data_IF_880039150450
#
_entry.id   IF_880039150450
#
_cell.length_a   1.000
_cell.length_b   1.000
_cell.length_c   1.000
_cell.angle_alpha   90.00
_cell.angle_beta   90.00
_cell.angle_gamma   90.00
#
_symmetry.space_group_name_H-M   'P 1'
#
loop_
_entity.id
_entity.type
_entity.pdbx_description
1 polymer ?
#
# COMPACT_ATOMS: atom_id res chain seq x y z
N UNK A 1 -102.52 -41.28 -20.90
CA UNK A 1 -101.34 -40.71 -21.38
C UNK A 1 -100.82 -39.59 -20.28
N UNK A 2 -99.85 -39.46 -20.21
CA UNK A 2 -98.09 -40.45 -21.29
C UNK A 2 -97.63 -40.68 -20.10
N UNK A 3 -96.40 -41.72 -21.36
CA UNK A 3 -95.20 -42.14 -20.50
C UNK A 3 -94.45 -40.83 -21.15
N UNK A 4 -92.35 -41.28 -20.30
CA UNK A 4 -91.23 -40.97 -21.08
C UNK A 4 -90.45 -41.20 -19.65
N UNK A 5 -89.79 -42.05 -20.23
CA UNK A 5 -88.56 -42.77 -20.88
C UNK A 5 -87.12 -41.72 -20.92
N UNK A 6 -86.49 -42.53 -19.46
CA UNK A 6 -85.02 -42.45 -19.86
C UNK A 6 -84.47 -41.29 -20.49
N UNK A 7 -82.95 -40.35 -20.17
CA UNK A 7 -81.86 -39.81 -20.60
C UNK A 7 -80.46 -40.25 -19.72
N UNK A 8 -80.11 -40.82 -20.62
CA UNK A 8 -78.62 -41.93 -20.84
C UNK A 8 -77.60 -40.21 -19.99
N UNK A 9 -78.22 -39.06 -20.50
CA UNK A 9 -77.39 -37.86 -20.16
C UNK A 9 -76.76 -37.68 -18.58
N UNK A 10 -77.81 -37.76 -17.76
CA UNK A 10 -77.54 -37.79 -16.04
C UNK A 10 -76.16 -38.67 -15.65
N UNK A 11 -76.02 -39.97 -16.37
CA UNK A 11 -74.96 -40.73 -16.25
C UNK A 11 -73.54 -40.25 -16.93
N UNK A 12 -73.58 -39.69 -17.81
CA UNK A 12 -72.14 -39.18 -18.55
C UNK A 12 -71.72 -37.66 -18.00
N UNK A 13 -72.70 -37.05 -17.62
CA UNK A 13 -72.27 -35.96 -16.46
C UNK A 13 -71.67 -36.07 -15.41
N UNK A 14 -71.98 -37.53 -14.60
CA UNK A 14 -70.94 -37.85 -13.56
C UNK A 14 -70.47 -38.53 -13.54
N UNK A 15 -70.08 -38.93 -15.34
CA UNK A 15 -68.21 -39.38 -15.04
C UNK A 15 -67.17 -38.60 -15.91
N UNK A 16 -67.84 -37.12 -15.87
CA UNK A 16 -67.03 -35.99 -16.54
C UNK A 16 -66.89 -35.45 -14.84
N UNK A 17 -67.58 -34.91 -14.15
CA UNK A 17 -67.25 -34.64 -12.92
C UNK A 17 -66.41 -35.07 -11.62
N UNK A 18 -66.53 -36.13 -11.99
CA UNK A 18 -65.12 -37.52 -11.06
C UNK A 18 -63.63 -36.83 -11.89
N UNK A 19 -63.23 -36.57 -12.97
CA UNK A 19 -62.11 -36.61 -13.07
C UNK A 19 -61.65 -35.23 -13.50
N UNK A 20 -62.58 -34.36 -13.29
CA UNK A 20 -61.86 -32.73 -13.08
C UNK A 20 -61.29 -32.01 -11.18
N UNK A 21 -61.18 -33.02 -10.66
CA UNK A 21 -61.12 -32.81 -9.31
C UNK A 21 -59.57 -32.87 -9.38
N UNK A 22 -58.92 -31.87 -9.96
CA UNK A 22 -57.45 -30.85 -9.90
C UNK A 22 -57.07 -31.64 -8.59
N UNK A 23 -56.07 -32.33 -8.76
CA UNK A 23 -54.99 -32.83 -7.39
C UNK A 23 -54.37 -31.47 -7.19
N UNK A 24 -54.82 -30.95 -6.65
CA UNK A 24 -54.50 -29.74 -5.86
C UNK A 24 -53.17 -30.10 -5.02
N UNK A 25 -51.87 -29.92 -5.79
CA UNK A 25 -50.66 -30.33 -5.67
C UNK A 25 -50.14 -28.73 -4.42
N UNK A 26 -50.61 -29.01 -3.48
CA UNK A 26 -49.93 -27.96 -2.70
C UNK A 26 -48.79 -28.18 -2.64
N UNK A 27 -48.38 -26.66 -3.19
CA UNK A 27 -46.71 -26.61 -3.19
C UNK A 27 -46.81 -26.83 -1.07
N UNK A 28 -46.23 -27.93 -0.40
CA UNK A 28 -46.18 -27.62 0.65
C UNK A 28 -44.49 -27.46 0.45
N UNK A 29 -44.14 -26.64 0.09
CA UNK A 29 -42.56 -25.82 0.47
C UNK A 29 -42.88 -25.55 1.49
N UNK A 30 -42.44 -26.11 2.87
CA UNK A 30 -42.54 -25.18 3.73
C UNK A 30 -41.67 -24.24 4.07
N UNK A 31 -42.04 -23.18 4.68
CA UNK A 31 -41.53 -21.71 5.08
C UNK A 31 -39.88 -22.05 5.45
N UNK A 32 -40.21 -23.20 6.16
CA UNK A 32 -38.45 -23.40 6.65
C UNK A 32 -37.08 -23.31 5.86
N UNK A 33 -37.69 -24.11 4.92
CA UNK A 33 -36.32 -23.51 4.11
C UNK A 33 -35.89 -22.14 3.74
N UNK A 34 -36.62 -21.43 2.99
CA UNK A 34 -36.66 -19.94 2.82
C UNK A 34 -35.99 -19.20 4.01
N UNK A 35 -36.78 -19.91 4.64
CA UNK A 35 -36.56 -18.89 6.30
C UNK A 35 -34.55 -19.14 6.86
N UNK A 36 -34.58 -20.51 6.51
CA UNK A 36 -33.03 -20.48 7.21
C UNK A 36 -32.22 -19.90 6.05
N UNK A 37 -32.62 -19.97 4.65
CA UNK A 37 -31.80 -19.01 3.90
C UNK A 37 -31.66 -17.93 4.21
N UNK A 38 -32.70 -17.07 4.86
CA UNK A 38 -32.65 -15.72 4.81
C UNK A 38 -31.77 -15.73 6.59
N UNK A 39 -31.69 -16.26 7.37
CA UNK A 39 -31.37 -16.52 8.59
C UNK A 39 -29.14 -16.45 7.78
N UNK A 40 -29.29 -17.42 7.09
CA UNK A 40 -27.97 -17.71 6.72
C UNK A 40 -27.39 -16.39 5.81
N UNK A 41 -28.32 -15.67 5.07
CA UNK A 41 -27.79 -14.69 4.51
C UNK A 41 -27.22 -13.45 5.86
N UNK A 42 -28.52 -13.13 6.50
CA UNK A 42 -28.38 -12.34 7.53
C UNK A 42 -26.97 -12.77 8.28
N UNK A 43 -26.70 -13.95 8.96
CA UNK A 43 -25.49 -14.53 9.27
C UNK A 43 -24.38 -13.76 8.37
N UNK A 44 -24.34 -14.28 7.14
CA UNK A 44 -23.40 -13.86 6.48
C UNK A 44 -22.54 -12.21 6.28
N UNK A 45 -23.82 -11.51 6.18
CA UNK A 45 -24.07 -10.04 6.10
C UNK A 45 -22.98 -9.41 7.51
N UNK A 46 -23.39 -10.06 8.55
CA UNK A 46 -23.25 -9.83 9.63
C UNK A 46 -21.75 -10.15 9.77
N UNK A 47 -21.27 -11.25 9.79
CA UNK A 47 -19.95 -11.36 9.59
C UNK A 47 -19.10 -11.03 8.80
N UNK A 48 -19.61 -10.23 7.48
CA UNK A 48 -18.92 -9.54 6.67
C UNK A 48 -18.86 -8.21 6.85
N UNK A 49 -19.71 -7.38 7.76
CA UNK A 49 -19.49 -6.19 8.79
C UNK A 49 -18.81 -6.37 9.60
N UNK A 50 -18.65 -7.43 10.41
CA UNK A 50 -17.74 -7.56 11.80
C UNK A 50 -16.48 -7.60 11.07
N UNK A 51 -16.08 -8.48 9.91
CA UNK A 51 -14.74 -8.72 9.54
C UNK A 51 -14.43 -7.35 8.68
N UNK A 52 -14.99 -6.43 8.54
CA UNK A 52 -14.83 -5.18 8.02
C UNK A 52 -14.66 -4.20 9.02
N UNK A 53 -15.04 -3.99 10.24
CA UNK A 53 -15.32 -3.61 11.86
C UNK A 53 -13.69 -3.72 12.29
N UNK A 54 -13.83 -5.20 11.97
CA UNK A 54 -12.44 -5.33 13.19
C UNK A 54 -11.09 -5.63 11.90
N UNK A 55 -11.05 -4.89 11.15
CA UNK A 55 -9.83 -5.04 10.37
C UNK A 55 -9.16 -3.45 10.92
N UNK A 56 -8.00 -4.60 11.82
CA UNK A 56 -6.75 -3.08 11.94
C UNK A 56 -6.83 -2.11 11.08
N UNK A 57 -6.86 -0.89 11.13
CA UNK A 57 -6.56 0.45 10.16
C UNK A 57 -5.19 0.22 9.67
N UNK A 58 -5.02 -0.23 8.99
CA UNK A 58 -3.68 -0.27 8.37
C UNK A 58 -2.82 0.75 8.27
N UNK A 59 -3.61 2.03 8.54
CA UNK A 59 -3.25 3.46 8.57
C UNK A 59 -3.99 4.04 10.34
N UNK A 60 -3.74 3.36 11.34
CA UNK A 60 -3.33 4.14 12.51
C UNK A 60 -1.98 4.63 13.10
N UNK A 61 -0.93 3.68 12.49
CA UNK A 61 0.11 3.88 12.56
C UNK A 61 1.33 4.55 12.09
N UNK A 62 1.74 5.76 11.74
CA UNK A 62 2.67 6.83 10.88
C UNK A 62 3.42 5.88 10.40
N UNK A 63 3.91 6.65 9.43
CA UNK A 63 3.77 7.61 8.79
C UNK A 63 1.89 6.97 8.26
N UNK A 64 1.09 8.63 8.18
CA UNK A 64 0.21 8.55 7.73
C UNK A 64 0.01 9.52 6.06
N UNK A 65 -0.84 9.15 5.07
CA UNK A 65 -1.10 10.46 4.20
C UNK A 65 -0.94 11.79 4.61
N UNK A 66 -0.25 12.31 4.00
CA UNK A 66 0.43 14.06 3.93
C UNK A 66 1.51 13.80 4.92
N UNK A 67 2.45 13.35 5.54
CA UNK A 67 2.99 13.29 6.26
C UNK A 67 4.55 13.11 5.29
N UNK A 68 5.46 14.01 5.98
CA UNK A 68 6.93 14.19 4.96
C UNK A 68 7.87 13.48 5.90
N UNK A 69 8.31 12.04 5.64
CA UNK A 69 9.06 11.60 6.21
C UNK A 69 10.36 11.37 5.62
N UNK A 70 11.49 11.18 5.98
CA UNK A 70 12.99 11.52 4.98
C UNK A 70 14.24 10.22 6.03
N UNK A 71 14.62 9.88 4.79
CA UNK A 71 15.56 8.78 5.72
C UNK A 71 16.66 8.89 4.92
N UNK A 72 17.71 8.64 5.44
CA UNK A 72 19.11 8.44 4.43
C UNK A 72 19.21 7.30 4.27
N UNK A 73 19.93 7.01 2.74
CA UNK A 73 19.89 5.83 2.00
C UNK A 73 21.17 5.84 1.56
N UNK A 74 21.80 4.32 1.64
CA UNK A 74 23.32 3.91 0.95
C UNK A 74 23.39 2.47 1.03
N UNK A 75 23.67 1.92 0.10
CA UNK A 75 24.54 0.79 -0.28
C UNK A 75 26.07 0.99 -0.37
N UNK A 76 26.40 -0.04 0.80
CA UNK A 76 27.61 -0.16 1.09
C UNK A 76 28.55 -1.83 0.71
N UNK A 77 29.17 -2.10 -0.43
CA UNK A 77 29.66 -3.25 -0.72
C UNK A 77 31.66 -3.01 0.12
N UNK A 78 31.56 -4.10 0.41
CA UNK A 78 32.63 -4.34 0.75
C UNK A 78 33.37 -3.27 1.75
N UNK A 79 34.15 -1.51 0.63
CA UNK A 79 35.28 -1.06 1.30
C UNK A 79 34.52 0.18 0.84
N UNK A 80 33.18 0.13 -0.32
CA UNK A 80 32.82 1.41 -0.72
C UNK A 80 31.27 1.81 -0.82
N UNK A 81 31.31 2.84 -0.64
CA UNK A 81 29.43 3.17 -0.98
C UNK A 81 29.36 3.64 -2.60
N UNK A 82 28.24 2.27 -3.00
CA UNK A 82 28.04 2.69 -4.09
C UNK A 82 27.44 3.95 -4.57
N UNK A 83 26.76 4.20 -6.13
CA UNK A 83 26.67 5.79 -6.22
C UNK A 83 24.92 5.94 -5.47
N UNK A 84 24.86 6.90 -5.35
CA UNK A 84 23.21 7.22 -4.57
C UNK A 84 22.17 6.76 -5.99
N UNK A 85 21.21 6.65 -5.30
CA UNK A 85 20.14 5.97 -6.37
C UNK A 85 19.44 7.41 -7.34
N UNK A 86 19.58 7.43 -8.26
CA UNK A 86 18.98 8.28 -9.65
C UNK A 86 18.24 7.97 -10.45
N UNK A 87 17.16 9.32 -10.20
CA UNK A 87 15.98 9.04 -11.29
C UNK A 87 14.94 9.42 -10.18
N UNK A 88 14.19 10.89 -10.03
CA UNK A 88 13.47 11.21 -9.17
C UNK A 88 11.97 10.27 -9.05
N UNK A 89 11.48 9.76 -10.13
CA UNK A 89 10.31 8.84 -10.59
C UNK A 89 9.08 9.84 -10.59
N UNK A 90 9.12 11.08 -10.32
CA UNK A 90 8.26 12.36 -10.69
C UNK A 90 7.89 12.73 -12.17
N UNK A 91 8.50 12.39 -13.38
CA UNK A 91 8.23 12.45 -14.48
C UNK A 91 6.60 12.09 -14.77
N UNK A 92 6.34 12.91 -15.89
CA UNK A 92 4.95 13.00 -16.26
C UNK A 92 4.81 13.06 -17.79
N UNK A 93 4.00 12.23 -17.89
CA UNK A 93 3.46 11.70 -19.62
C UNK A 93 1.97 13.16 -19.98
N UNK A 94 1.61 13.49 -21.20
CA UNK A 94 0.63 14.22 -21.79
C UNK A 94 0.59 13.37 -22.50
N UNK A 95 -1.32 13.13 -22.32
CA UNK A 95 -1.91 12.37 -23.73
C UNK A 95 -2.10 12.94 -24.84
N UNK A 96 -2.46 12.40 -26.03
CA UNK A 96 -3.33 12.97 -26.96
C UNK A 96 -4.28 13.92 -26.48
N UNK A 97 -5.25 13.83 -25.52
CA UNK A 97 -6.39 14.73 -25.14
C UNK A 97 -5.79 15.51 -23.86
N UNK A 98 -4.32 15.60 -23.90
CA UNK A 98 -3.61 16.93 -22.89
C UNK A 98 -3.80 16.33 -21.25
N UNK A 99 -4.42 15.58 -21.00
CA UNK A 99 -4.33 14.97 -19.84
C UNK A 99 -2.85 14.16 -19.32
N UNK A 100 -2.23 14.87 -18.12
CA UNK A 100 -0.79 14.54 -17.41
C UNK A 100 -1.03 13.29 -16.67
N UNK A 101 0.00 12.47 -16.23
CA UNK A 101 0.07 10.94 -15.82
C UNK A 101 1.55 10.99 -15.37
N UNK A 102 1.65 10.67 -14.29
CA UNK A 102 3.12 10.28 -14.00
C UNK A 102 3.43 9.19 -14.53
N UNK A 103 4.60 8.50 -14.97
CA UNK A 103 4.95 7.42 -15.60
C UNK A 103 5.36 6.20 -14.68
N UNK A 104 6.24 6.47 -13.59
CA UNK A 104 6.02 5.40 -12.57
C UNK A 104 4.97 5.29 -11.89
N UNK A 105 4.71 3.81 -12.23
CA UNK A 105 3.52 3.57 -11.19
C UNK A 105 3.49 3.11 -9.92
N UNK A 106 4.00 3.06 -9.45
CA UNK A 106 4.86 2.88 -8.57
C UNK A 106 5.05 4.18 -7.40
N UNK A 107 5.60 5.18 -7.40
CA UNK A 107 5.87 6.41 -7.11
C UNK A 107 4.35 7.01 -7.17
N UNK A 108 3.53 6.67 -8.48
CA UNK A 108 1.86 7.23 -8.04
C UNK A 108 1.41 6.74 -7.26
N UNK A 109 1.35 5.84 -6.78
CA UNK A 109 0.53 4.67 -5.80
C UNK A 109 0.99 5.06 -4.52
N UNK A 110 2.15 5.53 -3.94
CA UNK A 110 3.17 5.21 -3.15
C UNK A 110 3.25 6.60 -2.16
N UNK A 111 4.08 7.54 -3.04
CA UNK A 111 4.93 8.92 -2.94
C UNK A 111 5.98 8.81 -2.30
N UNK A 112 6.65 7.85 -2.82
CA UNK A 112 7.86 7.25 -2.25
C UNK A 112 8.86 7.23 -2.88
N UNK A 113 10.13 8.04 -3.10
CA UNK A 113 11.38 8.40 -3.91
C UNK A 113 12.50 9.55 -3.56
N UNK A 114 13.18 9.42 -4.63
CA UNK A 114 14.78 10.59 -4.10
C UNK A 114 15.03 11.29 -5.02
N UNK A 115 15.94 12.06 -4.78
CA UNK A 115 16.34 13.30 -6.18
C UNK A 115 18.06 12.98 -5.76
N UNK A 116 18.52 11.88 -6.35
CA UNK A 116 19.55 11.99 -6.35
C UNK A 116 20.71 12.06 -5.28
N UNK A 117 20.31 12.56 -3.85
CA UNK A 117 20.67 12.85 -3.25
C UNK A 117 20.87 11.86 -1.97
N UNK A 118 20.74 10.96 -2.12
CA UNK A 118 20.83 10.04 -0.84
C UNK A 118 19.69 9.72 -0.15
N UNK A 119 18.84 10.47 0.01
CA UNK A 119 17.41 10.27 0.83
C UNK A 119 16.59 9.48 0.18
N UNK A 120 15.58 8.57 1.12
CA UNK A 120 14.12 8.57 0.64
C UNK A 120 13.51 9.36 1.46
N UNK A 121 12.91 9.90 0.22
CA UNK A 121 11.76 11.02 0.45
C UNK A 121 10.31 10.06 0.43
N UNK A 122 9.51 10.10 1.85
CA UNK A 122 8.51 9.23 2.51
C UNK A 122 7.34 9.80 2.48
N UNK A 123 6.80 10.20 1.25
CA UNK A 123 5.57 10.96 1.61
C UNK A 123 4.36 9.99 1.11
N UNK A 124 3.75 9.10 2.05
CA UNK A 124 2.62 8.50 1.50
C UNK A 124 1.10 9.88 0.91
N UNK A 125 1.31 9.26 -0.26
CA UNK A 125 0.07 9.38 -1.22
C UNK A 125 -1.32 8.28 -1.06
N UNK A 126 -1.05 7.64 -0.25
CA UNK A 126 -2.54 6.68 -0.76
C UNK A 126 -1.89 5.69 0.76
N UNK A 127 -3.19 4.77 1.62
CA UNK A 127 -2.81 3.77 2.41
C UNK A 127 -1.54 2.64 2.00
N UNK A 128 -1.42 2.74 1.12
CA UNK A 128 0.06 1.56 0.20
C UNK A 128 1.22 1.73 0.97
N UNK A 129 1.36 3.05 1.33
CA UNK A 129 2.93 3.15 1.93
C UNK A 129 2.46 3.45 3.43
N UNK A 130 1.56 3.63 3.89
CA UNK A 130 1.30 4.28 5.48
C UNK A 130 1.36 2.65 6.36
N UNK A 131 2.12 3.31 7.88
CA UNK A 131 1.51 2.48 8.98
C UNK A 131 2.34 1.12 9.00
N UNK A 132 1.60 0.08 8.70
CA UNK A 132 2.51 -1.09 8.36
C UNK A 132 3.03 -1.67 7.07
N UNK A 133 2.79 -1.03 6.10
CA UNK A 133 3.21 -0.78 4.98
C UNK A 133 4.66 0.38 4.50
N UNK A 134 4.88 1.00 5.92
CA UNK A 134 5.79 1.83 5.93
C UNK A 134 6.91 0.96 5.81
N UNK A 135 7.72 0.48 4.75
CA UNK A 135 8.89 -0.87 4.88
C UNK A 135 10.01 -0.10 3.63
N UNK A 136 11.16 -0.33 3.91
CA UNK A 136 12.16 -0.01 2.63
C UNK A 136 12.11 -0.80 1.97
N UNK A 137 11.78 -1.94 1.31
CA UNK A 137 10.69 -2.61 0.34
C UNK A 137 10.00 -1.88 -0.43
N UNK A 138 9.33 -0.86 -0.09
CA UNK A 138 8.47 0.43 -1.13
C UNK A 138 9.13 1.39 -1.63
N UNK A 139 10.40 2.03 -1.17
CA UNK A 139 11.32 2.28 -1.83
C UNK A 139 12.01 2.02 -2.55
N UNK A 140 12.53 0.77 -2.60
CA UNK A 140 13.23 -0.64 -3.38
C UNK A 140 12.34 -0.60 -4.48
N UNK A 141 11.24 -1.33 -4.48
CA UNK A 141 10.57 -1.21 -5.53
C UNK A 141 10.22 -0.10 -6.84
N UNK A 142 10.08 0.82 -6.08
CA UNK A 142 10.09 2.00 -6.94
C UNK A 142 11.14 1.78 -7.85
N UNK A 143 12.25 1.78 -7.38
CA UNK A 143 13.83 1.59 -7.94
C UNK A 143 13.79 0.35 -8.45
N UNK A 144 13.30 -0.74 -8.52
CA UNK A 144 13.26 -1.94 -9.27
C UNK A 144 14.48 -2.80 -8.82
N UNK A 145 14.97 -1.97 -7.51
CA UNK A 145 16.21 -3.38 -6.74
C UNK A 145 15.40 -4.30 -5.86
N UNK A 146 16.28 -5.49 -6.53
CA UNK A 146 15.82 -6.67 -5.85
C UNK A 146 16.80 -6.54 -4.67
N UNK A 147 16.30 -7.47 -3.42
CA UNK A 147 17.26 -7.37 -2.06
C UNK A 147 16.14 -8.53 -1.43
N UNK A 148 17.07 -9.88 -1.30
CA UNK A 148 16.85 -11.01 -0.33
C UNK A 148 18.02 -11.56 0.71
N UNK A 149 18.74 -11.66 1.64
CA UNK A 149 19.68 -12.70 2.17
C UNK A 149 20.89 -12.98 1.62
N UNK A 150 20.30 -13.62 0.13
CA UNK A 150 21.23 -14.18 -0.83
C UNK A 150 21.61 -13.26 -2.30
N UNK A 151 21.04 -12.24 -2.41
CA UNK A 151 21.12 -11.85 -3.81
C UNK A 151 20.31 -9.91 -3.35
N UNK A 152 21.45 -8.97 -4.04
CA UNK A 152 21.31 -7.84 -4.13
C UNK A 152 21.72 -7.47 -5.71
N UNK A 153 19.67 -7.38 -6.31
CA UNK A 153 20.64 -6.73 -7.80
C UNK A 153 19.91 -5.41 -8.09
N UNK A 154 20.59 -4.15 -8.42
CA UNK A 154 20.68 -3.18 -8.86
C UNK A 154 19.92 -3.73 -10.68
N UNK A 155 18.75 -2.52 -11.22
CA UNK A 155 18.73 -2.61 -12.61
C UNK A 155 19.23 -1.74 -13.50
N UNK A 156 19.59 -1.46 -14.39
CA UNK A 156 20.82 -0.97 -15.64
C UNK A 156 20.90 1.08 -14.90
N UNK A 157 19.33 1.05 -14.79
CA UNK A 157 19.44 2.55 -14.34
C UNK A 157 19.93 3.38 -13.77
N UNK A 158 20.51 2.09 -12.31
CA UNK A 158 21.01 2.09 -10.93
C UNK A 158 22.50 1.72 -11.01
N UNK A 159 22.81 1.26 -12.21
CA UNK A 159 24.29 0.87 -12.78
C UNK A 159 24.25 -0.75 -12.69
N UNK A 160 23.32 -1.33 -12.68
CA UNK A 160 23.11 -2.90 -13.47
C UNK A 160 24.13 -3.57 -12.30
N UNK A 161 24.93 -3.86 -11.16
CA UNK A 161 25.53 -4.13 -10.46
C UNK A 161 24.49 -5.39 -9.66
N UNK A 162 24.93 -6.81 -9.34
CA UNK A 162 24.14 -8.00 -9.12
C UNK A 162 25.66 -8.52 -7.93
N UNK A 163 25.31 -8.95 -6.62
CA UNK A 163 25.86 -9.29 -5.48
C UNK A 163 25.18 -10.45 -5.21
N UNK A 164 25.61 -11.51 -5.84
CA UNK A 164 25.17 -12.84 -5.35
C UNK A 164 25.79 -13.83 -3.91
N UNK A 165 25.75 -13.76 -3.24
CA UNK A 165 26.49 -13.76 -1.51
C UNK A 165 27.72 -15.41 -2.22
N UNK A 166 26.86 -16.28 -2.88
CA UNK A 166 27.30 -17.30 -3.45
C UNK A 166 28.86 -17.04 -4.28
N UNK A 167 28.61 -16.09 -5.05
CA UNK A 167 29.34 -15.79 -6.22
C UNK A 167 30.22 -14.43 -5.97
N UNK A 168 29.79 -13.40 -5.46
CA UNK A 168 30.90 -12.83 -5.03
C UNK A 168 31.59 -12.38 -3.85
N UNK A 169 32.39 -11.64 -3.79
CA UNK A 169 33.39 -11.85 -2.47
C UNK A 169 33.98 -10.42 -1.99
N UNK A 170 34.30 -9.86 -1.13
CA UNK A 170 35.01 -9.01 -0.20
C UNK A 170 36.48 -9.24 -0.08
N UNK A 171 37.58 -8.95 -1.22
CA UNK A 171 39.03 -9.47 -1.02
C UNK A 171 39.29 -10.76 -0.85
N UNK A 172 38.10 -11.34 -1.79
CA UNK A 172 38.28 -12.98 -0.93
C UNK A 172 37.68 -13.89 -0.10
N UNK A 173 36.57 -13.18 1.26
CA UNK A 173 36.12 -13.33 1.67
C UNK A 173 34.42 -13.65 1.56
N UNK A 174 34.07 -14.42 2.02
CA UNK A 174 32.82 -14.77 1.75
C UNK A 174 31.64 -13.35 2.45
N UNK A 175 30.35 -12.97 1.88
CA UNK A 175 29.87 -12.17 1.94
C UNK A 175 28.49 -12.49 2.82
N UNK A 176 28.02 -11.92 3.45
CA UNK A 176 26.71 -11.84 4.16
C UNK A 176 25.64 -10.37 3.28
N UNK A 177 24.54 -10.46 3.24
CA UNK A 177 23.59 -9.63 2.72
C UNK A 177 23.00 -8.94 3.96
N UNK A 178 22.83 -7.53 4.52
CA UNK A 178 22.03 -7.62 5.57
C UNK A 178 21.68 -5.54 5.34
N UNK A 179 20.43 -5.64 6.29
CA UNK A 179 20.40 -3.80 6.17
C UNK A 179 20.69 -3.41 7.67
N UNK A 180 21.24 -2.29 7.86
CA UNK A 180 21.47 -2.23 9.07
C UNK A 180 20.41 -0.65 9.21
N UNK A 181 19.99 -0.06 10.17
CA UNK A 181 18.88 1.14 10.29
C UNK A 181 19.29 1.08 11.88
N UNK A 182 19.12 2.70 11.63
CA UNK A 182 19.47 3.99 12.72
C UNK A 182 17.93 4.28 13.18
N UNK A 183 17.68 5.33 14.05
CA UNK A 183 16.12 5.74 14.86
C UNK A 183 16.22 6.95 14.16
N UNK A 184 18.10 7.67 14.36
CA UNK A 184 18.23 8.77 13.56
C UNK A 184 19.75 9.18 13.00
N UNK A 185 19.83 10.26 12.18
CA UNK A 185 21.08 10.23 11.14
C UNK A 185 22.12 10.99 12.39
N UNK A 186 21.36 11.71 13.77
CA UNK A 186 22.74 12.03 14.59
C UNK A 186 23.28 10.88 15.66
N UNK A 187 22.41 9.75 15.38
CA UNK A 187 22.80 8.48 16.33
C UNK A 187 24.08 8.19 16.29
N UNK A 188 24.73 7.79 17.68
CA UNK A 188 26.32 7.83 17.94
C UNK A 188 26.65 6.43 17.95
N UNK A 189 25.35 5.53 18.23
CA UNK A 189 25.71 4.34 18.57
C UNK A 189 25.82 2.86 16.93
N UNK A 190 26.14 2.26 17.30
CA UNK A 190 25.65 0.69 16.30
C UNK A 190 24.32 0.88 16.01
N UNK A 191 23.95 0.68 14.72
CA UNK A 191 22.89 0.62 14.30
C UNK A 191 22.59 -1.03 14.15
N UNK A 192 20.75 -0.94 13.89
CA UNK A 192 20.22 -2.46 14.15
C UNK A 192 20.86 -3.26 13.07
N UNK A 193 21.05 -4.31 13.22
CA UNK A 193 21.45 -5.00 11.74
C UNK A 193 19.90 -5.85 11.84
N UNK A 194 19.26 -6.05 10.49
CA UNK A 194 18.53 -7.21 9.83
C UNK A 194 18.67 -7.81 9.09
N UNK A 195 18.89 -9.39 9.25
CA UNK A 195 19.83 -10.67 8.58
C UNK A 195 18.47 -11.37 7.74
N UNK A 196 17.57 -11.01 8.02
CA UNK A 196 16.15 -12.08 7.32
C UNK A 196 15.02 -10.66 7.09
N UNK A 197 14.05 -10.96 6.14
CA UNK A 197 13.16 -10.22 5.77
C UNK A 197 13.91 -8.46 5.76
N UNK A 198 14.77 -8.58 5.14
CA UNK A 198 15.67 -7.53 4.51
C UNK A 198 14.89 -6.25 3.82
N UNK A 199 13.52 -6.50 3.16
CA UNK A 199 12.62 -5.84 2.44
C UNK A 199 11.66 -4.85 3.82
N UNK A 200 11.57 -5.91 4.62
CA UNK A 200 10.18 -5.51 5.57
C UNK A 200 10.94 -4.49 6.69
N UNK A 201 12.13 -4.02 7.08
CA UNK A 201 12.69 -3.33 7.58
C UNK A 201 11.14 -1.89 8.08
N UNK A 202 11.04 -1.80 9.06
CA UNK A 202 9.69 -0.95 9.34
C UNK A 202 10.21 0.75 9.28
N UNK A 203 9.74 1.70 8.61
CA UNK A 203 10.12 2.77 8.42
C UNK A 203 9.12 3.95 9.18
N UNK A 204 9.74 4.03 10.53
CA UNK A 204 9.08 3.90 11.92
C UNK A 204 9.19 5.44 12.76
N UNK A 205 9.81 6.59 12.05
CA UNK A 205 9.84 7.84 12.27
C UNK A 205 10.53 8.85 10.82
N UNK A 206 10.30 9.66 11.23
CA UNK A 206 10.87 10.58 10.11
C UNK A 206 12.93 10.95 10.98
N UNK A 207 13.68 10.78 9.86
CA UNK A 207 15.27 11.34 10.56
C UNK A 207 15.68 9.63 10.02
N UNK A 208 15.45 8.86 9.74
CA UNK A 208 16.26 7.44 10.09
C UNK A 208 17.50 7.29 9.00
N UNK A 209 18.17 6.38 9.04
CA UNK A 209 18.99 5.81 8.24
C UNK A 209 19.01 4.49 8.28
N UNK A 210 19.44 4.14 6.77
CA UNK A 210 19.32 2.42 6.41
C UNK A 210 20.72 2.32 5.23
N UNK A 211 20.60 1.02 5.62
CA UNK A 211 22.06 0.91 4.61
C UNK A 211 21.88 -0.02 4.29
N UNK A 212 21.74 -1.02 2.90
CA UNK A 212 21.83 -2.03 2.76
C UNK A 212 23.44 -2.47 2.40
N UNK A 213 23.89 -3.99 3.12
CA UNK A 213 25.56 -4.04 3.25
C UNK A 213 26.33 -5.51 2.28
N UNK A 214 26.64 -5.06 1.85
CA UNK A 214 27.14 -6.70 1.12
C UNK A 214 28.56 -6.50 1.29
N UNK A 215 28.94 -7.45 2.58
CA UNK A 215 30.14 -7.55 3.56
C UNK A 215 30.51 -8.38 4.22
N UNK A 216 31.34 -8.92 4.54
CA UNK A 216 31.93 -10.14 5.00
C UNK A 216 31.12 -10.40 6.70
N UNK A 217 31.03 -11.34 7.33
CA UNK A 217 30.26 -11.84 8.43
C UNK A 217 30.68 -11.13 9.40
N UNK A 218 29.75 -10.30 9.98
CA UNK A 218 30.60 -9.20 11.74
C UNK A 218 31.28 -8.06 11.40
N UNK A 219 31.01 -7.75 9.67
CA UNK A 219 31.67 -6.57 9.43
C UNK A 219 30.69 -5.29 10.01
N UNK A 220 31.58 -4.12 11.01
CA UNK A 220 30.85 -3.39 11.42
C UNK A 220 30.35 -2.15 10.48
N UNK A 221 29.21 -1.53 10.26
CA UNK A 221 28.82 -1.07 9.06
C UNK A 221 28.36 0.83 9.59
N UNK A 222 29.01 1.59 9.06
CA UNK A 222 28.40 3.13 9.65
C UNK A 222 27.45 3.62 8.51
N UNK A 223 26.87 4.58 9.26
CA UNK A 223 25.52 5.54 7.98
C UNK A 223 26.85 6.15 7.01
N UNK A 224 25.67 6.02 6.35
CA UNK A 224 26.30 7.10 4.68
C UNK A 224 26.85 8.27 5.04
N UNK A 225 28.29 8.57 4.09
CA UNK A 225 28.51 9.97 4.60
C UNK A 225 27.87 11.24 4.55
N UNK A 226 26.88 11.27 3.79
CA UNK A 226 25.30 12.35 3.06
C UNK A 226 24.28 12.10 4.36
N UNK A 227 24.52 11.27 5.24
CA UNK A 227 23.36 11.16 6.57
C UNK A 227 23.12 12.25 7.23
N UNK A 228 24.53 13.42 7.05
CA UNK A 228 24.05 14.52 8.17
C UNK A 228 23.74 15.59 7.16
N UNK A 229 23.43 15.45 6.06
CA UNK A 229 22.83 16.53 5.21
C UNK A 229 21.35 16.05 5.21
N UNK A 230 20.60 15.22 5.96
CA UNK A 230 19.32 15.07 5.63
C UNK A 230 18.27 16.14 5.88
N UNK A 231 18.66 17.00 7.05
CA UNK A 231 17.65 17.94 7.49
C UNK A 231 17.88 18.97 6.57
N UNK A 232 18.52 18.97 5.83
CA UNK A 232 18.80 20.23 4.73
C UNK A 232 17.87 19.42 3.87
N UNK A 233 18.13 18.62 3.22
CA UNK A 233 17.60 18.24 2.00
C UNK A 233 16.21 17.74 2.29
N UNK A 234 15.85 17.40 3.50
CA UNK A 234 14.04 17.27 3.53
C UNK A 234 13.75 18.16 3.48
N UNK A 235 13.98 19.62 4.21
CA UNK A 235 13.40 20.98 4.13
C UNK A 235 13.33 21.50 2.62
N UNK A 236 14.35 20.93 1.85
CA UNK A 236 13.74 21.46 0.22
C UNK A 236 12.88 20.97 -0.55
N UNK A 237 12.28 19.60 0.28
CA UNK A 237 11.33 19.06 -0.61
C UNK A 237 9.82 19.49 0.45
N UNK A 238 10.00 19.72 1.60
CA UNK A 238 8.88 20.60 2.13
C UNK A 238 8.21 21.72 1.80
N UNK A 239 8.91 22.31 0.70
CA UNK A 239 8.37 23.50 0.21
C UNK A 239 7.63 23.00 -1.51
N UNK A 240 7.87 22.36 -1.93
CA UNK A 240 7.74 21.86 -3.30
C UNK A 240 7.12 20.94 -3.63
N UNK A 241 6.18 19.73 -3.32
CA UNK A 241 5.06 18.79 -3.88
C UNK A 241 3.96 19.27 -4.25
N UNK A 242 3.52 19.16 -5.64
CA UNK A 242 2.15 19.28 -6.32
C UNK A 242 1.11 18.38 -5.77
N UNK A 243 0.30 18.39 -4.87
CA UNK A 243 -0.68 17.63 -4.29
C UNK A 243 -1.15 17.24 -6.00
N UNK A 244 -1.49 15.67 -6.35
CA UNK A 244 -1.99 15.49 -6.96
C UNK A 244 -3.53 15.92 -7.25
N UNK A 245 -3.86 16.43 -8.32
CA UNK A 245 -5.24 17.07 -8.52
C UNK A 245 -6.13 15.81 -8.65
N UNK A 246 -7.11 16.61 -7.84
CA UNK A 246 -8.41 15.88 -7.38
C UNK A 246 -8.95 14.73 -8.34
N UNK A 247 -8.96 13.33 -8.46
CA UNK A 247 -10.02 12.68 -8.66
C UNK A 247 -11.69 13.13 -8.26
N UNK A 248 -12.46 13.60 -9.50
CA UNK A 248 -13.91 14.35 -9.55
C UNK A 248 -14.84 13.52 -8.75
N UNK A 249 -14.39 13.78 -6.83
CA UNK A 249 -15.55 12.91 -6.54
C UNK A 249 -15.96 13.21 -5.16
N UNK A 250 -14.92 13.45 -4.41
CA UNK A 250 -14.80 14.12 -2.59
C UNK A 250 -14.80 15.43 -2.37
N UNK A 251 -15.83 16.24 -1.58
CA UNK A 251 -16.68 17.20 -1.15
C UNK A 251 -16.31 17.22 0.28
N UNK A 252 -14.58 17.65 0.17
CA UNK A 252 -13.80 17.91 1.51
C UNK A 252 -13.59 19.83 1.88
N UNK A 253 -14.45 19.88 3.21
CA UNK A 253 -14.89 21.53 3.28
C UNK A 253 -13.43 22.03 3.64
N UNK A 254 -12.84 22.76 3.15
CA UNK A 254 -11.61 23.97 4.01
C UNK A 254 -12.42 24.75 5.41
N UNK A 255 -10.94 23.78 6.37
CA UNK A 255 -10.98 24.79 7.32
C UNK A 255 -10.77 26.58 6.96
N UNK A 256 -11.54 27.35 7.35
CA UNK A 256 -11.31 28.81 7.81
C UNK A 256 -9.86 29.30 8.55
N UNK A 257 -9.17 29.74 7.69
CA UNK A 257 -7.63 30.33 8.10
C UNK A 257 -8.06 31.62 8.87
N UNK A 258 -8.65 32.15 10.00
CA UNK A 258 -8.88 33.12 10.04
C UNK A 258 -7.26 34.56 10.73
N UNK A 259 -7.15 34.84 9.31
CA UNK A 259 -6.08 36.22 9.69
C UNK A 259 -6.43 37.10 10.73
N UNK A 260 -4.74 37.18 11.75
CA UNK A 260 -5.42 37.71 12.94
C UNK A 260 -4.18 39.05 12.73
N UNK A 261 -4.49 40.22 11.82
CA UNK A 261 -3.63 41.47 12.04
C UNK A 261 -3.75 41.62 12.93
N UNK A 262 -2.36 42.34 13.77
CA UNK A 262 -1.87 43.06 14.18
C UNK A 262 -2.02 44.54 14.38
N UNK A 263 -2.38 45.93 15.06
CA UNK A 263 -2.67 46.94 14.51
C UNK A 263 -0.95 47.73 14.78
N UNK A 264 -0.50 48.37 13.76
CA UNK A 264 0.38 49.48 13.54
C UNK A 264 -0.41 50.73 14.69
N UNK A 265 0.06 51.32 15.16
CA UNK A 265 0.09 52.21 16.07
C UNK A 265 0.71 53.46 15.43
N UNK A 266 0.37 54.49 14.67
CA UNK A 266 0.73 55.42 14.69
C UNK A 266 0.53 56.57 15.63
N UNK A 267 1.79 57.57 16.25
CA UNK A 267 1.52 58.79 16.55
C UNK A 267 2.02 59.31 17.86
N UNK A 268 2.97 60.36 18.11
CA UNK A 268 2.64 61.08 18.95
C UNK A 268 4.07 61.06 20.11
#
# INVERSE_FOLDING_TARGET
>A
MATSSSSSSAKKVAKLAQRGKGKKVRFQGGTLFPAVVVGVLVVGLLVIVYARQSRPDPGSFPPQVGDHWHAAFGIYACDTWLPKIVGAQEETVVDSQGNESLVNDLYAATGVHSHDDGVIHYHPFSTRSVGKRARLGVYLDVYGIELSEDRLALPEEQGGDVFDVDDYRCNGEEVDIKVVAWDNFADTGAGKNFITDLKDVPLTRDGMVFVIAVVPPGTDVDMPPWAIDLPTLGAVDGGNVPVPSTVPGDTTATPDTTDTTAPVTTGG
#
